data_IF_120190299944
#
_entry.id   IF_120190299944
#
_cell.length_a   1.000
_cell.length_b   1.000
_cell.length_c   1.000
_cell.angle_alpha   90.00
_cell.angle_beta   90.00
_cell.angle_gamma   90.00
#
_symmetry.space_group_name_H-M   'P 1'
#
loop_
_entity.id
_entity.type
_entity.pdbx_description
1 polymer ?
#
# COMPACT_ATOMS: atom_id res chain seq x y z
N UNK A 1 -15.40 33.94 -39.96
CA UNK A 1 -14.69 34.17 -38.42
C UNK A 1 -14.80 33.28 -37.27
N UNK A 2 -13.80 32.30 -37.54
CA UNK A 2 -13.94 31.18 -36.19
C UNK A 2 -12.85 30.64 -36.55
N UNK A 3 -11.70 30.95 -35.84
CA UNK A 3 -10.59 30.18 -35.94
C UNK A 3 -9.75 31.10 -35.13
N UNK A 4 -9.87 30.69 -33.59
CA UNK A 4 -9.01 31.20 -32.61
C UNK A 4 -9.35 30.18 -31.16
N UNK A 5 -9.64 28.83 -31.10
CA UNK A 5 -10.46 27.99 -30.19
C UNK A 5 -8.73 26.72 -30.24
N UNK A 6 -8.52 26.07 -31.65
CA UNK A 6 -7.65 25.78 -31.60
C UNK A 6 -6.20 25.68 -31.16
N UNK A 7 -5.47 26.91 -31.97
CA UNK A 7 -4.01 27.78 -31.71
C UNK A 7 -4.00 27.76 -29.91
N UNK A 8 -4.71 28.34 -29.62
CA UNK A 8 -4.99 28.30 -27.95
C UNK A 8 -4.30 26.90 -26.92
N UNK A 9 -5.17 26.07 -27.74
CA UNK A 9 -4.76 24.43 -26.81
C UNK A 9 -4.06 24.36 -27.22
N UNK A 10 -3.22 24.42 -28.76
CA UNK A 10 -1.95 23.65 -29.21
C UNK A 10 -0.51 24.71 -28.52
N UNK A 11 -0.89 25.97 -28.17
CA UNK A 11 0.06 27.17 -27.54
C UNK A 11 0.84 26.64 -26.03
N UNK A 12 -0.86 26.28 -25.20
CA UNK A 12 -0.84 25.53 -23.60
C UNK A 12 -0.08 24.10 -23.68
N UNK A 13 0.00 23.35 -24.98
CA UNK A 13 1.01 22.23 -24.74
C UNK A 13 1.96 21.84 -25.24
N UNK A 14 2.54 23.28 -25.73
CA UNK A 14 4.48 23.89 -25.87
C UNK A 14 4.24 24.19 -24.74
N UNK A 15 4.17 24.82 -23.71
CA UNK A 15 4.46 25.23 -22.68
C UNK A 15 5.27 24.41 -21.80
N UNK A 16 4.88 23.14 -21.34
CA UNK A 16 5.74 22.39 -20.49
C UNK A 16 6.99 22.22 -21.05
N UNK A 17 7.68 23.50 -21.06
CA UNK A 17 9.02 23.97 -20.83
C UNK A 17 9.34 22.76 -19.93
N UNK A 18 10.02 21.74 -19.82
CA UNK A 18 10.93 21.08 -18.42
C UNK A 18 11.92 21.50 -18.56
N UNK A 19 11.67 23.02 -17.13
CA UNK A 19 12.86 23.53 -17.50
C UNK A 19 14.08 22.58 -16.69
N UNK A 20 15.42 23.02 -16.91
CA UNK A 20 16.45 22.11 -16.61
C UNK A 20 16.56 22.02 -14.71
N UNK A 21 15.99 23.26 -14.62
CA UNK A 21 15.68 23.37 -13.06
C UNK A 21 14.87 22.51 -12.47
N UNK A 22 13.72 22.52 -12.86
CA UNK A 22 12.64 21.34 -12.92
C UNK A 22 12.83 20.12 -12.73
N UNK A 23 13.73 19.75 -13.42
CA UNK A 23 14.30 17.80 -13.97
C UNK A 23 14.81 17.62 -12.70
N UNK A 24 16.01 18.90 -12.61
CA UNK A 24 17.05 19.06 -11.36
C UNK A 24 16.53 18.79 -9.99
N UNK A 25 14.84 19.66 -9.97
CA UNK A 25 14.30 19.11 -8.64
C UNK A 25 13.87 17.40 -8.30
N UNK A 26 13.38 17.46 -9.63
CA UNK A 26 12.59 15.98 -9.94
C UNK A 26 13.65 14.71 -9.94
N UNK A 27 15.01 15.19 -10.25
CA UNK A 27 15.98 14.33 -10.54
C UNK A 27 16.52 14.57 -9.05
N UNK A 28 17.02 15.25 -8.40
CA UNK A 28 17.22 15.58 -7.10
C UNK A 28 16.29 14.45 -5.85
N UNK A 29 14.69 14.88 -5.68
CA UNK A 29 14.17 14.07 -5.56
C UNK A 29 14.17 12.70 -5.66
N UNK A 30 13.98 12.23 -6.89
CA UNK A 30 14.27 10.86 -7.57
C UNK A 30 15.43 9.74 -7.43
N UNK A 31 16.59 11.12 -7.34
CA UNK A 31 17.60 10.68 -7.77
C UNK A 31 18.24 10.62 -6.44
N UNK A 32 17.77 11.25 -5.07
CA UNK A 32 17.80 11.07 -3.39
C UNK A 32 16.77 9.84 -3.20
N UNK A 33 15.63 9.32 -3.80
CA UNK A 33 14.95 8.16 -3.69
C UNK A 33 16.28 7.01 -4.30
N UNK A 34 17.29 7.36 -5.15
CA UNK A 34 17.50 6.36 -5.85
C UNK A 34 19.18 5.79 -5.38
N UNK A 35 19.76 7.26 -5.52
CA UNK A 35 21.91 7.48 -4.71
C UNK A 35 21.13 6.99 -2.97
N UNK A 36 20.25 7.30 -2.54
CA UNK A 36 20.01 6.86 -1.33
C UNK A 36 19.30 5.37 -0.87
N UNK A 37 19.49 5.22 -1.67
CA UNK A 37 19.08 3.28 -1.58
C UNK A 37 19.68 3.22 -0.71
N UNK A 38 21.28 3.04 -0.65
CA UNK A 38 22.34 3.05 0.25
C UNK A 38 22.14 3.58 1.98
N UNK A 39 21.53 4.87 1.95
CA UNK A 39 21.22 5.41 3.35
C UNK A 39 20.32 4.51 3.87
N UNK A 40 19.24 4.89 3.10
CA UNK A 40 17.79 4.56 3.40
C UNK A 40 17.77 2.72 3.65
N UNK A 41 18.29 1.61 2.95
CA UNK A 41 18.51 0.37 3.16
C UNK A 41 19.41 0.76 4.52
N UNK A 42 20.40 1.10 4.79
CA UNK A 42 20.96 1.04 6.18
C UNK A 42 19.59 1.90 7.46
N UNK A 43 19.21 2.54 7.48
CA UNK A 43 18.23 3.41 8.05
C UNK A 43 16.76 1.89 7.98
N UNK A 44 16.23 1.57 6.90
CA UNK A 44 15.42 0.90 7.06
C UNK A 44 15.94 -0.98 7.15
N UNK A 45 17.41 -1.21 7.25
CA UNK A 45 18.14 -2.44 7.37
C UNK A 45 18.05 -2.50 9.23
N UNK A 46 18.09 -1.04 9.64
CA UNK A 46 18.32 -0.83 11.11
C UNK A 46 16.71 -1.42 11.86
N UNK A 47 15.53 -1.70 11.30
CA UNK A 47 14.36 -2.36 11.37
C UNK A 47 14.26 -3.58 11.25
N UNK A 48 15.43 -4.89 11.24
CA UNK A 48 15.60 -5.84 11.51
C UNK A 48 14.68 -6.28 12.60
N UNK A 49 13.61 -6.03 13.07
CA UNK A 49 12.32 -6.98 13.61
C UNK A 49 12.50 -8.24 13.31
N UNK A 50 12.33 -9.42 13.99
CA UNK A 50 12.24 -10.10 13.65
C UNK A 50 10.94 -10.62 13.66
N UNK A 51 10.28 -11.47 13.34
CA UNK A 51 8.73 -11.15 13.16
C UNK A 51 8.33 -11.55 14.35
N UNK A 52 6.35 -10.86 14.63
CA UNK A 52 5.96 -10.70 15.36
C UNK A 52 5.50 -11.87 15.84
N UNK A 53 5.11 -11.86 17.48
CA UNK A 53 4.33 -13.18 18.22
C UNK A 53 3.06 -13.81 17.47
N UNK A 54 3.60 -15.18 17.53
CA UNK A 54 2.29 -15.75 16.33
C UNK A 54 2.66 -15.35 14.98
N UNK A 55 3.76 -14.95 14.16
CA UNK A 55 3.65 -14.32 13.04
C UNK A 55 5.30 -15.53 12.79
N UNK A 56 5.41 -15.58 10.84
CA UNK A 56 6.53 -16.66 10.58
C UNK A 56 7.35 -15.08 10.11
N UNK A 57 6.66 -14.04 9.81
CA UNK A 57 7.33 -13.02 8.43
C UNK A 57 6.57 -11.89 9.07
N UNK A 58 5.67 -11.44 9.45
CA UNK A 58 5.08 -9.68 9.62
C UNK A 58 5.57 -9.54 10.86
N UNK A 59 6.41 -8.45 10.79
CA UNK A 59 7.01 -7.51 12.15
C UNK A 59 5.72 -6.85 12.78
N UNK A 60 6.25 -6.55 14.21
CA UNK A 60 5.30 -5.59 15.23
C UNK A 60 4.87 -4.37 14.55
N UNK A 61 6.35 -3.96 14.09
CA UNK A 61 5.65 -2.21 13.00
C UNK A 61 4.89 -2.41 12.28
N UNK A 62 4.59 -3.87 11.56
CA UNK A 62 3.57 -3.66 10.06
C UNK A 62 2.00 -3.72 11.06
N UNK A 63 1.97 -4.82 12.09
CA UNK A 63 0.30 -4.94 12.00
C UNK A 63 -0.32 -4.05 12.50
N UNK A 64 -0.13 -2.29 13.19
CA UNK A 64 -0.58 -1.52 13.28
C UNK A 64 -1.23 -0.59 11.67
N UNK A 65 -0.44 -0.52 11.02
CA UNK A 65 -1.03 -0.53 9.72
C UNK A 65 -1.85 -1.56 8.95
N UNK A 66 -1.57 -2.89 9.50
CA UNK A 66 -2.41 -3.88 8.51
C UNK A 66 -3.69 -3.80 9.23
N UNK A 67 -3.75 -3.88 10.63
CA UNK A 67 -5.11 -3.57 11.36
C UNK A 67 -5.98 -2.44 11.41
N UNK A 68 -5.38 -1.69 10.46
CA UNK A 68 -6.08 -0.58 10.30
C UNK A 68 -6.77 -0.50 9.02
N UNK A 69 -6.11 -1.05 8.12
CA UNK A 69 -6.33 -1.31 6.82
C UNK A 69 -7.44 -2.06 6.24
N UNK A 70 -6.79 -3.58 6.97
CA UNK A 70 -8.28 -4.53 6.88
C UNK A 70 -9.23 -4.63 6.96
N UNK A 71 -9.76 -3.69 8.28
CA UNK A 71 -11.29 -3.64 8.17
C UNK A 71 -11.92 -2.69 7.11
N UNK A 72 -11.03 -1.69 6.84
CA UNK A 72 -11.93 -0.87 5.95
C UNK A 72 -12.17 -1.85 3.79
N UNK A 73 -10.71 -2.39 3.76
CA UNK A 73 -10.92 -2.93 2.80
C UNK A 73 -11.70 -4.00 2.24
N UNK A 74 -12.16 -4.73 3.40
CA UNK A 74 -13.11 -6.14 3.90
C UNK A 74 -14.73 -5.36 4.24
N UNK A 75 -14.60 -3.96 4.04
CA UNK A 75 -16.14 -3.47 3.76
C UNK A 75 -16.57 -4.47 3.27
N UNK A 76 -17.88 -4.90 3.71
CA UNK A 76 -19.06 -5.39 2.87
C UNK A 76 -18.53 -6.85 2.46
N UNK A 77 -17.31 -7.38 2.96
CA UNK A 77 -17.06 -8.96 2.75
C UNK A 77 -17.32 -9.59 4.13
N UNK A 78 -17.82 -9.22 5.09
CA UNK A 78 -18.37 -10.02 6.20
C UNK A 78 -19.62 -8.98 7.14
N UNK A 79 -20.15 -9.57 8.09
CA UNK A 79 -20.56 -9.22 8.81
C UNK A 79 -20.13 -7.82 9.61
N UNK A 80 -20.54 -6.53 10.66
CA UNK A 80 -19.96 -6.15 11.33
C UNK A 80 -19.33 -6.73 12.64
N UNK A 81 -20.21 -7.94 12.94
CA UNK A 81 -19.43 -8.12 14.28
C UNK A 81 -18.55 -9.21 13.97
N UNK A 82 -18.50 -9.97 13.24
CA UNK A 82 -17.45 -10.87 12.91
C UNK A 82 -16.19 -10.23 12.33
N UNK A 83 -16.10 -8.61 12.14
CA UNK A 83 -14.96 -8.13 11.38
C UNK A 83 -13.13 -8.35 12.16
N UNK A 84 -13.91 -8.05 13.32
CA UNK A 84 -12.43 -8.46 14.61
C UNK A 84 -11.61 -10.13 13.75
N UNK A 85 -12.56 -10.67 13.98
CA UNK A 85 -12.34 -11.87 13.36
C UNK A 85 -12.07 -12.27 12.31
N UNK A 86 -12.32 -11.64 11.48
CA UNK A 86 -12.39 -11.56 9.64
C UNK A 86 -10.47 -10.87 9.56
N UNK A 87 -10.18 -10.27 10.38
CA UNK A 87 -9.26 -9.25 10.50
C UNK A 87 -7.88 -10.43 10.97
N UNK A 88 -8.19 -10.79 12.19
CA UNK A 88 -7.17 -11.85 12.67
C UNK A 88 -6.69 -12.93 11.47
N UNK A 89 -7.74 -13.64 10.92
CA UNK A 89 -7.79 -14.37 9.86
C UNK A 89 -6.84 -14.28 9.12
N UNK A 90 -7.31 -12.88 8.17
CA UNK A 90 -6.84 -12.36 7.43
C UNK A 90 -5.49 -12.15 7.59
N UNK A 91 -4.42 -11.56 8.36
CA UNK A 91 -3.57 -11.30 9.05
C UNK A 91 -2.88 -12.57 9.01
N UNK A 92 -3.13 -14.04 9.81
CA UNK A 92 -2.60 -15.07 9.91
C UNK A 92 -2.22 -15.47 8.08
N UNK A 93 -3.58 -15.71 7.49
CA UNK A 93 -3.16 -15.92 6.12
C UNK A 93 -2.64 -15.31 5.32
N UNK A 94 -2.36 -13.83 5.66
CA UNK A 94 -1.68 -13.18 4.59
C UNK A 94 0.12 -13.49 4.91
N UNK A 95 0.18 -13.74 6.43
CA UNK A 95 1.84 -14.03 6.98
C UNK A 95 2.05 -15.32 6.38
N UNK A 96 1.62 -16.48 6.20
CA UNK A 96 1.35 -17.64 5.35
C UNK A 96 1.63 -17.66 4.42
N UNK A 97 0.96 -16.96 3.37
CA UNK A 97 1.44 -15.89 1.99
C UNK A 97 2.47 -15.55 2.10
N UNK A 98 3.29 -14.61 2.90
CA UNK A 98 4.01 -13.91 2.55
C UNK A 98 5.58 -15.03 3.15
N UNK A 99 5.24 -16.02 4.04
CA UNK A 99 6.28 -16.79 3.88
C UNK A 99 6.28 -17.98 3.29
N UNK A 100 5.68 -17.89 2.23
CA UNK A 100 5.80 -18.67 1.24
C UNK A 100 6.31 -17.86 -0.28
N UNK A 101 6.71 -16.61 -0.10
CA UNK A 101 6.71 -15.88 -1.17
C UNK A 101 8.87 -16.34 -1.60
N UNK A 102 9.28 -15.62 -2.90
CA UNK A 102 11.04 -15.56 -2.93
C UNK A 102 11.45 -14.65 -1.87
N UNK A 103 13.01 -14.66 -1.73
CA UNK A 103 12.71 -13.95 -1.18
C UNK A 103 13.18 -12.60 -1.23
N UNK A 104 13.26 -12.63 -2.93
CA UNK A 104 13.15 -11.11 -4.11
C UNK A 104 11.71 -10.61 -3.45
N UNK A 105 10.94 -11.16 -3.39
CA UNK A 105 9.22 -11.07 -3.65
C UNK A 105 9.04 -10.45 -2.38
N UNK A 106 9.29 -11.32 -1.17
CA UNK A 106 9.05 -10.74 -0.20
C UNK A 106 9.81 -9.16 0.62
N UNK A 107 11.16 -9.22 0.11
CA UNK A 107 11.58 -7.89 -0.36
C UNK A 107 11.38 -7.23 -0.69
N UNK A 108 10.39 -6.80 -1.34
CA UNK A 108 9.50 -6.03 -2.20
C UNK A 108 8.35 -5.33 -1.23
N UNK A 109 8.16 -6.40 -0.63
CA UNK A 109 6.87 -6.48 -0.02
C UNK A 109 7.06 -5.34 1.16
N UNK A 110 8.00 -6.10 2.19
CA UNK A 110 8.74 -5.39 3.13
C UNK A 110 9.30 -4.38 3.01
N UNK A 111 9.92 -3.56 1.82
CA UNK A 111 10.15 -2.12 1.01
C UNK A 111 8.89 -1.18 1.28
N UNK A 112 7.32 -2.03 0.83
CA UNK A 112 6.15 -1.46 0.67
C UNK A 112 5.87 -0.94 2.08
N UNK A 113 5.92 -2.38 3.29
CA UNK A 113 5.36 -1.78 4.27
C UNK A 113 6.30 -0.82 5.34
N UNK A 114 7.53 -0.75 4.97
CA UNK A 114 8.68 0.39 5.68
C UNK A 114 8.19 1.49 5.16
N UNK A 115 7.90 1.69 4.29
CA UNK A 115 7.31 3.06 3.55
C UNK A 115 6.16 3.63 4.20
N UNK A 116 5.09 2.71 4.73
CA UNK A 116 4.24 2.99 4.73
C UNK A 116 4.00 2.91 6.64
N UNK A 117 4.85 2.55 7.64
CA UNK A 117 5.12 2.09 8.78
C UNK A 117 6.07 3.56 9.40
N UNK A 118 7.27 4.10 8.55
CA UNK A 118 7.90 4.77 9.06
C UNK A 118 7.51 6.14 8.99
N UNK A 119 7.38 7.01 9.94
CA UNK A 119 6.81 7.87 10.54
C UNK A 119 7.55 9.18 9.45
N UNK A 120 8.64 8.78 9.17
CA UNK A 120 9.49 10.02 7.99
C UNK A 120 9.14 9.94 6.74
N UNK A 121 8.75 8.36 6.09
CA UNK A 121 8.10 8.32 4.91
C UNK A 121 6.46 8.03 4.91
N UNK A 122 5.90 8.16 6.05
CA UNK A 122 4.24 8.02 5.87
C UNK A 122 3.49 8.92 5.81
N UNK A 123 3.98 9.57 6.72
CA UNK A 123 3.54 11.43 6.41
C UNK A 123 3.54 11.91 5.09
N UNK A 124 4.20 12.08 4.54
CA UNK A 124 4.26 12.69 3.00
C UNK A 124 3.23 11.93 2.03
N UNK A 125 3.70 10.38 2.22
CA UNK A 125 3.03 9.71 1.10
C UNK A 125 1.51 9.37 1.29
N UNK A 126 1.16 8.95 2.81
CA UNK A 126 -0.03 8.37 3.46
C UNK A 126 -1.20 9.96 3.73
N UNK A 127 -0.37 10.73 3.62
CA UNK A 127 -1.28 11.64 4.58
C UNK A 127 -1.40 11.66 5.99
N UNK A 128 -1.16 10.77 6.61
CA UNK A 128 -1.25 9.89 7.66
C UNK A 128 0.08 10.55 8.76
N UNK A 129 0.13 11.61 9.37
CA UNK A 129 0.99 12.12 10.24
C UNK A 129 1.40 11.51 11.60
N UNK A 130 0.13 11.14 11.68
CA UNK A 130 0.36 10.26 13.28
C UNK A 130 0.21 8.66 13.26
N UNK A 131 0.34 8.26 14.36
CA UNK A 131 0.27 6.76 14.33
C UNK A 131 -1.20 6.09 13.98
N UNK A 132 -0.55 4.96 12.85
CA UNK A 132 -2.04 4.06 12.14
C UNK A 132 -3.05 4.08 13.56
N UNK A 133 -2.63 3.43 14.75
CA UNK A 133 -3.53 3.43 15.55
C UNK A 133 -4.73 4.06 15.68
N UNK A 134 -4.95 5.79 15.43
CA UNK A 134 -5.14 6.97 16.11
C UNK A 134 -5.25 6.96 14.59
N UNK A 135 -5.15 6.79 13.39
CA UNK A 135 -5.44 7.48 12.35
C UNK A 135 -7.22 6.76 12.40
N UNK A 136 -8.23 7.99 11.75
CA UNK A 136 -9.60 7.63 11.19
C UNK A 136 -9.80 7.21 10.08
N UNK A 137 -10.57 6.39 9.75
CA UNK A 137 -11.16 5.54 8.67
C UNK A 137 -11.00 6.85 7.74
N UNK A 138 -11.68 7.82 7.46
CA UNK A 138 -11.87 8.93 6.76
C UNK A 138 -10.25 9.27 6.14
N UNK A 139 -9.01 9.52 7.41
CA UNK A 139 -7.92 9.71 6.67
C UNK A 139 -7.02 8.46 5.69
N UNK A 140 -8.03 7.15 6.26
CA UNK A 140 -7.16 6.06 5.53
C UNK A 140 -8.00 5.98 3.94
N UNK A 141 -9.38 6.14 4.02
CA UNK A 141 -9.91 6.27 2.92
C UNK A 141 -9.13 7.04 1.90
N UNK A 142 -8.98 8.67 2.21
CA UNK A 142 -8.23 9.68 1.35
C UNK A 142 -6.94 8.92 0.71
N UNK A 143 -6.42 8.39 1.74
CA UNK A 143 -4.67 7.92 1.52
C UNK A 143 -5.12 6.78 0.55
N UNK A 144 -6.47 5.67 0.66
CA UNK A 144 -6.09 4.67 -0.25
C UNK A 144 -6.54 5.31 -1.73
N UNK A 145 -7.91 6.39 -1.87
CA UNK A 145 -8.41 7.05 -2.92
C UNK A 145 -7.15 8.13 -3.46
N UNK A 146 -6.08 8.66 -3.15
CA UNK A 146 -5.07 8.97 -3.17
C UNK A 146 -3.94 8.62 -4.41
N UNK A 147 -3.82 7.43 -3.69
CA UNK A 147 -3.13 6.17 -4.26
C UNK A 147 -3.13 5.68 -5.65
N UNK A 148 -4.94 5.40 -5.31
CA UNK A 148 -5.77 4.80 -6.43
C UNK A 148 -5.78 5.91 -8.17
N UNK A 149 -5.89 6.82 -7.86
CA UNK A 149 -5.95 8.06 -8.42
C UNK A 149 -4.68 8.82 -8.97
N UNK A 150 -3.74 8.79 -7.87
CA UNK A 150 -2.32 9.21 -8.32
C UNK A 150 -1.87 9.06 -9.96
N UNK A 151 -1.56 9.72 -10.55
CA UNK A 151 -0.79 9.84 -11.64
C UNK A 151 1.07 9.63 -11.39
N UNK A 152 1.17 8.96 -10.79
CA UNK A 152 2.65 7.97 -10.29
C UNK A 152 2.22 6.56 -10.13
N UNK A 153 2.58 5.92 -11.47
CA UNK A 153 2.13 4.50 -11.48
C UNK A 153 2.91 3.99 -10.15
N UNK A 154 3.95 4.39 -9.91
CA UNK A 154 4.38 3.50 -8.23
C UNK A 154 3.40 3.11 -7.12
N UNK A 155 2.76 4.58 -7.13
CA UNK A 155 1.45 4.56 -6.13
C UNK A 155 0.25 4.08 -6.39
N UNK A 156 0.15 4.27 -7.83
CA UNK A 156 -0.98 3.10 -7.82
C UNK A 156 -0.70 1.52 -7.57
N UNK A 157 0.21 0.89 -8.24
CA UNK A 157 1.22 -0.33 -7.95
C UNK A 157 0.58 -0.82 -6.83
N UNK A 158 1.42 -0.05 -5.77
CA UNK A 158 1.20 -0.02 -4.31
C UNK A 158 0.13 -0.16 -3.74
N UNK A 159 -1.11 0.53 -4.16
CA UNK A 159 -2.31 0.41 -3.90
C UNK A 159 -3.06 -0.93 -4.65
N UNK A 160 -2.60 -1.15 -5.67
CA UNK A 160 -3.29 -2.67 -6.17
C UNK A 160 -2.93 -3.59 -5.55
N UNK A 161 -1.58 -3.57 -4.87
CA UNK A 161 -0.77 -4.72 -3.98
C UNK A 161 -1.34 -5.28 -2.59
N UNK A 162 -1.51 -3.67 -2.13
CA UNK A 162 -1.91 -3.36 -0.78
C UNK A 162 -3.18 -4.62 -0.74
N UNK A 163 -4.40 -3.85 -1.88
CA UNK A 163 -5.84 -4.33 -1.96
C UNK A 163 -5.48 -6.16 -2.38
N UNK A 164 -4.82 -6.71 -3.55
CA UNK A 164 -4.68 -7.98 -3.54
C UNK A 164 -4.14 -8.93 -2.73
N UNK A 165 -3.36 -8.53 -2.02
CA UNK A 165 -2.67 -9.23 -0.80
C UNK A 165 -3.30 -9.56 0.20
N UNK A 166 -4.09 -8.20 0.72
CA UNK A 166 -5.12 -8.21 1.98
C UNK A 166 -6.29 -8.99 1.24
N UNK A 167 -6.95 -9.30 0.45
CA UNK A 167 -8.02 -9.55 -0.14
C UNK A 167 -7.90 -11.22 -0.23
N UNK A 168 -6.53 -11.54 -1.42
CA UNK A 168 -6.39 -12.73 -1.55
C UNK A 168 -6.04 -13.61 0.00
N UNK A 169 -5.79 -13.04 0.77
CA UNK A 169 -5.60 -13.42 2.01
C UNK A 169 -6.98 -13.67 2.88
N UNK A 170 -7.82 -12.69 2.62
CA UNK A 170 -9.09 -12.90 3.35
C UNK A 170 -9.96 -14.16 2.34
N UNK A 171 -10.10 -14.21 1.15
CA UNK A 171 -10.46 -14.93 0.21
C UNK A 171 -10.05 -16.35 0.20
N UNK A 172 -8.60 -16.72 0.59
CA UNK A 172 -8.35 -18.02 1.42
C UNK A 172 -8.48 -18.97 2.30
N UNK A 173 -9.79 -17.86 3.20
CA UNK A 173 -10.48 -18.49 3.99
C UNK A 173 -11.92 -19.04 4.36
N UNK A 174 -12.22 -20.23 4.51
CA UNK A 174 -13.67 -20.87 4.63
C UNK A 174 -14.55 -19.69 4.91
N UNK A 175 -14.05 -18.70 5.70
CA UNK A 175 -14.96 -17.59 6.60
C UNK A 175 -15.64 -16.60 4.82
N UNK A 176 -14.48 -16.75 4.48
CA UNK A 176 -14.93 -15.55 3.34
C UNK A 176 -16.32 -16.43 2.20
N UNK A 177 -15.61 -17.56 1.84
CA UNK A 177 -16.65 -18.16 1.06
C UNK A 177 -18.24 -18.23 1.56
N UNK A 178 -18.57 -18.87 2.76
CA UNK A 178 -19.60 -18.37 3.22
C UNK A 178 -20.43 -17.28 3.42
N UNK A 179 -19.69 -15.94 3.40
CA UNK A 179 -20.20 -14.81 3.03
C UNK A 179 -20.74 -14.28 1.42
N UNK A 180 -19.90 -15.30 0.58
CA UNK A 180 -19.73 -15.33 -1.00
C UNK A 180 -21.11 -16.08 -1.53
N UNK A 181 -21.53 -16.78 -0.53
CA UNK A 181 -22.09 -18.34 -1.37
C UNK A 181 -21.14 -19.00 -2.67
N UNK A 182 -19.84 -19.46 -1.89
CA UNK A 182 -19.32 -20.23 -2.56
C UNK A 182 -19.05 -21.50 -1.44
N UNK A 183 -19.24 -23.11 -2.16
CA UNK A 183 -19.52 -23.79 -1.24
C UNK A 183 -18.49 -24.89 -0.93
N UNK A 184 -17.06 -24.00 -1.30
CA UNK A 184 -15.66 -24.55 -0.96
C UNK A 184 -15.08 -25.23 -2.16
N UNK A 185 -13.64 -25.25 -2.25
CA UNK A 185 -13.35 -26.52 -3.24
C UNK A 185 -14.00 -27.75 -3.43
N UNK A 186 -14.16 -28.61 -4.76
CA UNK A 186 -14.47 -29.59 -4.59
C UNK A 186 -13.72 -30.65 -3.77
N UNK A 187 -14.41 -31.76 -2.88
CA UNK A 187 -13.55 -32.50 -2.34
C UNK A 187 -13.49 -34.03 -3.25
N UNK A 188 -11.82 -34.18 -3.54
CA UNK A 188 -11.55 -35.10 -4.28
C UNK A 188 -11.56 -35.95 -3.46
#
# INVERSE_FOLDING_TARGET
MRCSSADAKLKAMHDLSLNRRGLLKIGLLGGALLAGGGLLSRILSASADGAASGFFVLRDSDLPMLRRLTPLLLEGSTAPRDMPQAVQTTLVSLDLGLHHLSPALLSQVRQLFDVLSLPLTRGPLTGIWSGWEVASDDQIRAFLQRWQNSSLAQLRQGHASLLQMILMAWYASPAAWAHCGYPGPPKV
#
